data_IF_339344884192
#
_entry.id   IF_339344884192
#
_cell.length_a   1.000
_cell.length_b   1.000
_cell.length_c   1.000
_cell.angle_alpha   90.00
_cell.angle_beta   90.00
_cell.angle_gamma   90.00
#
_symmetry.space_group_name_H-M   'P 1'
#
loop_
_entity.id
_entity.type
_entity.pdbx_description
1 polymer ?
#
# COMPACT_ATOMS: atom_id res chain seq x y z
N UNK A 1 3.71 -5.40 -0.41
CA UNK A 1 5.03 -5.76 -0.63
C UNK A 1 5.78 -6.81 0.51
N UNK A 2 6.49 -7.71 0.24
CA UNK A 2 7.20 -8.36 0.88
C UNK A 2 8.02 -7.99 2.37
N UNK A 3 8.94 -8.08 2.76
CA UNK A 3 9.69 -7.66 3.39
C UNK A 3 11.38 -8.50 3.37
N UNK A 4 12.20 -7.21 3.37
CA UNK A 4 13.69 -7.72 3.11
C UNK A 4 14.60 -6.61 4.20
N UNK A 5 14.96 -7.64 4.77
CA UNK A 5 15.84 -7.12 5.96
C UNK A 5 15.34 -5.83 6.87
N UNK A 6 14.05 -6.16 7.26
CA UNK A 6 13.27 -5.22 7.87
C UNK A 6 12.41 -3.97 6.67
N UNK A 7 12.77 -3.74 6.10
CA UNK A 7 12.65 -3.02 4.88
C UNK A 7 11.65 -3.32 3.77
N UNK A 8 10.79 -2.46 2.58
CA UNK A 8 10.51 -3.01 1.58
C UNK A 8 11.82 -3.38 0.46
N UNK A 9 11.56 -3.94 -0.43
CA UNK A 9 12.83 -4.37 -1.28
C UNK A 9 13.20 -3.18 -1.89
N UNK A 10 14.57 -3.30 -2.60
CA UNK A 10 15.05 -2.56 -3.15
C UNK A 10 14.43 -1.96 -4.68
N UNK A 11 14.02 -3.08 -5.23
CA UNK A 11 13.10 -3.26 -6.75
C UNK A 11 11.85 -2.05 -6.78
N UNK A 12 11.73 -2.16 -5.38
CA UNK A 12 10.41 -1.50 -5.38
C UNK A 12 10.89 0.51 -4.48
N UNK A 13 12.04 0.58 -3.96
CA UNK A 13 12.43 1.78 -3.60
C UNK A 13 12.77 2.39 -4.95
N UNK A 14 13.45 0.90 -6.14
CA UNK A 14 14.16 2.11 -6.91
C UNK A 14 12.67 2.55 -7.92
N UNK A 15 11.83 1.35 -8.71
CA UNK A 15 10.26 1.96 -8.96
C UNK A 15 10.07 3.82 -8.21
N UNK A 16 9.96 3.31 -7.02
CA UNK A 16 9.25 4.88 -6.49
C UNK A 16 10.49 5.60 -6.97
N UNK A 17 11.55 5.58 -6.53
CA UNK A 17 12.52 7.04 -6.81
C UNK A 17 12.46 7.37 -8.04
N UNK A 18 12.93 7.02 -9.46
CA UNK A 18 12.68 6.73 -10.76
C UNK A 18 11.17 7.42 -11.38
N UNK A 19 10.17 7.30 -10.42
CA UNK A 19 9.06 8.06 -10.72
C UNK A 19 8.94 9.23 -10.18
N UNK A 20 9.57 9.38 -8.95
CA UNK A 20 9.60 10.95 -8.42
C UNK A 20 10.84 11.69 -9.32
N UNK A 21 11.43 11.82 -10.04
CA UNK A 21 11.88 12.39 -11.08
C UNK A 21 11.53 12.83 -12.12
N UNK A 22 12.01 14.09 -12.64
CA UNK A 22 12.79 15.35 -11.99
C UNK A 22 11.99 15.64 -10.78
N UNK A 23 12.56 16.32 -10.12
CA UNK A 23 12.49 16.86 -8.93
C UNK A 23 11.16 18.18 -9.48
N UNK A 24 10.27 18.19 -8.79
CA UNK A 24 9.36 18.57 -8.97
C UNK A 24 8.19 18.26 -10.03
N UNK A 25 8.41 16.91 -10.88
CA UNK A 25 7.08 16.67 -11.20
C UNK A 25 7.29 15.06 -10.66
N UNK A 26 7.41 14.64 -9.91
CA UNK A 26 6.80 13.23 -9.57
C UNK A 26 5.17 12.93 -9.90
N UNK A 27 5.15 12.15 -10.43
CA UNK A 27 3.90 11.26 -10.86
C UNK A 27 3.18 10.91 -9.96
N UNK A 28 3.85 10.78 -8.45
CA UNK A 28 3.30 10.04 -7.09
C UNK A 28 2.59 11.30 -6.56
N UNK A 29 2.71 12.41 -6.59
CA UNK A 29 2.26 13.58 -5.81
C UNK A 29 0.63 13.61 -6.00
N UNK A 30 0.50 13.56 -4.45
CA UNK A 30 -1.36 13.68 -4.65
C UNK A 30 -1.89 12.13 -4.62
N UNK A 31 -1.37 10.98 -5.46
CA UNK A 31 -1.90 10.06 -5.56
C UNK A 31 -2.10 9.61 -4.20
N UNK A 32 -3.80 8.46 -3.65
CA UNK A 32 -4.18 8.00 -2.97
C UNK A 32 -2.95 6.71 -2.97
N UNK A 33 -3.08 5.66 -1.61
CA UNK A 33 -1.70 4.74 -1.77
C UNK A 33 -2.96 4.08 -0.77
N UNK A 34 -2.51 2.77 -0.35
CA UNK A 34 -2.30 1.62 0.06
C UNK A 34 -1.59 1.00 0.32
N UNK A 35 -0.94 1.01 1.78
CA UNK A 35 0.19 -0.32 1.85
C UNK A 35 -0.21 -1.69 2.30
N UNK A 36 0.00 -3.06 1.83
CA UNK A 36 -0.30 -3.90 2.26
C UNK A 36 0.69 -4.60 2.11
N UNK A 37 1.32 -4.89 3.58
CA UNK A 37 2.36 -6.09 3.63
C UNK A 37 2.50 -7.10 4.14
N UNK A 38 3.08 -8.68 3.48
CA UNK A 38 2.70 -9.84 3.67
C UNK A 38 4.05 -10.36 3.87
N UNK A 39 4.04 -11.36 4.77
CA UNK A 39 5.17 -12.49 4.78
C UNK A 39 4.97 -13.86 5.42
N UNK A 40 5.40 -14.79 5.32
CA UNK A 40 5.17 -16.37 5.84
C UNK A 40 5.05 -16.30 6.97
N UNK A 41 6.38 -15.08 7.84
CA UNK A 41 6.57 -15.34 9.45
C UNK A 41 5.32 -14.45 10.04
N UNK A 42 5.55 -14.34 11.48
CA UNK A 42 4.71 -13.77 12.39
C UNK A 42 4.77 -12.27 12.06
N UNK A 43 5.83 -11.86 11.96
CA UNK A 43 5.90 -10.05 11.84
C UNK A 43 5.11 -9.68 11.07
N UNK A 44 4.50 -10.68 9.46
CA UNK A 44 3.42 -9.87 8.51
C UNK A 44 4.03 -8.49 7.39
N UNK A 45 5.75 -8.32 7.45
CA UNK A 45 5.70 -7.55 6.83
C UNK A 45 5.45 -6.11 7.56
N UNK A 46 5.71 -5.96 8.82
CA UNK A 46 5.46 -4.91 9.66
C UNK A 46 6.35 -3.69 9.50
N UNK A 47 7.90 -3.99 9.65
CA UNK A 47 8.97 -3.17 9.17
C UNK A 47 8.90 -2.44 7.77
N UNK A 48 8.94 -3.55 6.90
CA UNK A 48 8.49 -2.76 5.44
C UNK A 48 7.24 -2.24 4.99
N UNK A 49 6.41 -1.96 5.89
CA UNK A 49 5.19 -1.51 5.53
C UNK A 49 5.29 -0.18 6.08
N UNK A 50 5.73 -0.06 7.42
CA UNK A 50 5.62 1.70 7.75
C UNK A 50 7.30 1.92 7.41
N UNK A 51 8.56 1.45 6.70
CA UNK A 51 9.44 2.02 6.41
C UNK A 51 8.60 2.47 4.82
N UNK A 52 7.97 1.81 3.89
CA UNK A 52 7.34 2.33 2.88
C UNK A 52 6.46 3.42 3.26
N UNK A 53 5.39 3.60 4.36
CA UNK A 53 4.79 4.52 4.60
C UNK A 53 5.50 5.90 4.93
N UNK A 54 6.42 5.96 5.59
CA UNK A 54 7.44 6.91 5.48
C UNK A 54 7.72 7.72 4.24
N UNK A 55 7.96 6.86 3.25
CA UNK A 55 8.68 6.87 1.77
C UNK A 55 7.21 7.66 1.37
N UNK A 56 6.27 6.87 1.24
CA UNK A 56 4.78 7.79 0.47
C UNK A 56 4.99 9.05 1.20
N UNK A 57 4.92 9.41 2.18
CA UNK A 57 4.58 10.34 3.19
C UNK A 57 5.67 12.04 2.62
N UNK A 58 6.93 11.48 2.10
CA UNK A 58 7.69 13.06 1.59
C UNK A 58 7.20 12.87 -0.12
N UNK A 59 6.17 11.56 -0.49
CA UNK A 59 6.18 11.59 -2.14
C UNK A 59 4.85 12.29 -2.12
N UNK A 60 4.02 12.70 -0.48
CA UNK A 60 3.31 13.58 -0.93
C UNK A 60 1.88 13.18 -1.37
N UNK A 61 1.60 11.79 -0.94
CA UNK A 61 0.58 10.51 -0.84
C UNK A 61 0.20 10.63 -0.16
N UNK A 62 -1.91 10.64 -0.16
CA UNK A 62 -2.28 10.62 0.78
C UNK A 62 -2.87 9.12 0.92
N UNK A 63 -2.06 8.52 2.02
CA UNK A 63 -2.01 7.20 2.48
C UNK A 63 -3.35 6.51 3.37
N UNK A 64 -4.12 5.61 3.12
CA UNK A 64 -4.70 4.91 3.89
C UNK A 64 -4.37 4.21 5.01
N UNK A 65 -4.72 5.07 6.45
CA UNK A 65 -4.26 4.74 7.56
C UNK A 65 -5.08 3.47 8.35
N UNK A 66 -6.29 3.30 7.85
CA UNK A 66 -6.92 2.41 8.60
C UNK A 66 -8.16 1.63 7.80
N UNK A 67 -8.48 0.48 7.90
CA UNK A 67 -7.50 -0.65 8.39
C UNK A 67 -6.15 -0.63 7.92
N UNK A 68 -5.26 -1.35 8.61
CA UNK A 68 -4.01 -1.89 8.47
C UNK A 68 -3.83 -2.96 8.05
N UNK A 69 -2.85 -2.93 7.19
CA UNK A 69 -3.24 -4.57 6.31
C UNK A 69 -1.98 -5.39 6.42
N UNK A 70 -1.68 -6.31 7.60
CA UNK A 70 -0.31 -6.89 7.79
C UNK A 70 -0.85 -8.35 7.53
N UNK A 71 0.01 -9.21 6.66
CA UNK A 71 -1.09 -10.06 6.28
C UNK A 71 0.58 -11.46 6.86
N UNK A 72 0.39 -12.16 7.82
CA UNK A 72 0.98 -13.03 8.16
C UNK A 72 0.81 -14.54 7.55
N UNK A 73 1.68 -15.45 7.96
CA UNK A 73 1.50 -17.30 7.28
C UNK A 73 1.28 -16.69 6.38
N UNK A 74 1.52 -16.46 4.94
CA UNK A 74 0.89 -16.35 3.56
C UNK A 74 1.33 -17.68 3.14
N UNK A 75 2.06 -18.81 3.55
CA UNK A 75 2.47 -19.84 2.73
C UNK A 75 1.57 -20.77 3.17
N UNK A 76 0.67 -20.25 4.72
CA UNK A 76 -0.84 -21.19 4.93
C UNK A 76 -2.14 -20.66 4.81
N UNK A 77 -2.27 -19.51 3.98
CA UNK A 77 -3.27 -18.85 3.36
C UNK A 77 -3.39 -18.94 2.55
N UNK A 78 -2.60 -19.10 1.15
CA UNK A 78 -2.63 -19.58 -0.21
C UNK A 78 -2.67 -21.43 -0.68
N UNK A 79 -3.51 -21.42 -1.41
CA UNK A 79 -3.77 -23.28 -1.51
C UNK A 79 -2.51 -23.43 -2.67
N UNK A 80 -2.85 -24.96 -3.21
CA UNK A 80 -2.04 -25.61 -4.40
C UNK A 80 -2.82 -24.34 -5.48
N UNK A 81 -3.67 -24.16 -5.80
CA UNK A 81 -4.27 -23.07 -6.55
C UNK A 81 -3.87 -21.82 -6.70
N UNK A 82 -3.22 -21.28 -5.70
CA UNK A 82 -2.91 -19.72 -5.54
C UNK A 82 -4.65 -19.42 -4.80
N UNK A 83 -5.24 -19.96 -4.56
CA UNK A 83 -6.59 -19.25 -3.77
C UNK A 83 -6.08 -19.20 -1.99
N UNK A 84 -6.85 -17.61 -1.32
CA UNK A 84 -6.83 -17.79 -0.37
C UNK A 84 -7.95 -18.59 0.32
N UNK A 85 -7.99 -19.54 1.16
CA UNK A 85 -8.07 -20.95 1.74
C UNK A 85 -8.57 -20.41 3.12
N UNK A 86 -8.75 -19.02 3.47
CA UNK A 86 -9.89 -18.79 4.77
C UNK A 86 -10.49 -17.44 4.88
N UNK A 87 -11.86 -17.67 5.06
CA UNK A 87 -12.87 -16.47 5.07
C UNK A 87 -12.94 -15.63 5.86
N UNK A 88 -12.24 -15.39 7.16
CA UNK A 88 -12.04 -14.25 8.17
C UNK A 88 -10.78 -13.34 6.90
N UNK A 89 -9.95 -13.69 6.48
CA UNK A 89 -8.75 -13.44 5.41
C UNK A 89 -9.16 -12.49 4.07
N UNK A 90 -10.21 -13.16 3.43
CA UNK A 90 -11.13 -12.69 2.39
C UNK A 90 -11.75 -11.56 2.82
N UNK A 91 -12.77 -11.70 3.80
CA UNK A 91 -13.35 -10.98 4.34
C UNK A 91 -12.58 -9.26 5.04
N UNK A 92 -11.89 -9.64 5.76
CA UNK A 92 -10.77 -8.95 5.76
C UNK A 92 -10.12 -8.18 4.74
N UNK A 93 -9.38 -8.62 4.09
CA UNK A 93 -8.96 -8.08 2.61
C UNK A 93 -10.05 -7.03 2.04
N UNK A 94 -11.31 -7.97 1.51
CA UNK A 94 -12.47 -7.26 1.60
C UNK A 94 -12.83 -5.26 2.02
N UNK A 95 -12.53 -5.63 2.79
CA UNK A 95 -12.87 -4.37 3.92
C UNK A 95 -12.03 -3.42 3.86
N UNK A 96 -10.96 -3.78 3.68
CA UNK A 96 -9.44 -2.97 3.55
C UNK A 96 -9.89 -2.40 1.60
N UNK A 97 -10.02 -2.98 0.81
CA UNK A 97 -10.20 -2.58 -0.36
C UNK A 97 -11.01 -2.13 -0.26
N UNK A 98 -12.18 -1.92 0.44
CA UNK A 98 -13.42 -1.10 0.40
C UNK A 98 -13.21 0.39 1.02
N UNK A 99 -12.46 0.15 2.06
CA UNK A 99 -11.98 1.71 2.83
C UNK A 99 -11.03 2.24 1.88
N UNK A 100 -10.17 1.36 0.78
CA UNK A 100 -9.52 2.24 0.12
C UNK A 100 -10.31 2.61 -1.58
N UNK A 101 -11.49 2.15 -1.58
CA UNK A 101 -12.33 2.30 -2.64
C UNK A 101 -12.49 4.02 -2.16
N UNK A 102 -13.25 4.39 -0.89
CA UNK A 102 -13.59 5.32 -0.28
C UNK A 102 -12.70 6.21 0.22
N UNK A 103 -11.09 5.65 0.44
CA UNK A 103 -10.26 6.61 0.46
C UNK A 103 -9.94 6.97 -0.89
N UNK A 104 -9.83 6.75 -1.72
CA UNK A 104 -9.85 7.48 -3.62
C UNK A 104 -10.44 8.11 -3.73
N UNK A 105 -12.12 7.61 -3.76
CA UNK A 105 -13.20 8.65 -4.20
C UNK A 105 -13.21 10.20 -3.24
N UNK A 106 -12.50 9.73 -2.07
CA UNK A 106 -12.27 11.63 -1.50
C UNK A 106 -11.79 12.33 -1.97
N UNK A 107 -10.10 12.05 -2.50
CA UNK A 107 -9.06 12.95 -2.95
C UNK A 107 -9.13 13.14 -4.69
N UNK A 108 -10.28 12.07 -5.35
CA UNK A 108 -10.57 12.11 -6.99
C UNK A 108 -11.28 13.63 -6.92
N UNK A 109 -12.59 13.42 -6.13
CA UNK A 109 -13.40 14.80 -5.64
C UNK A 109 -12.32 16.06 -5.40
N UNK A 110 -11.75 16.34 -4.46
CA UNK A 110 -11.01 17.35 -4.58
C UNK A 110 -10.04 17.77 -5.73
N UNK A 111 -9.24 17.25 -6.57
CA UNK A 111 -8.98 17.16 -7.81
C UNK A 111 -9.20 17.54 -8.78
N UNK A 112 -10.76 17.60 -8.92
CA UNK A 112 -12.03 17.38 -9.68
C UNK A 112 -12.19 19.47 -9.41
N UNK A 113 -11.88 19.48 -8.03
CA UNK A 113 -13.01 20.98 -7.35
C UNK A 113 -11.85 21.93 -7.63
N UNK A 114 -10.79 21.60 -8.44
CA UNK A 114 -10.03 23.21 -7.92
C UNK A 114 -10.66 24.01 -9.45
N UNK A 115 -10.58 25.15 -8.92
CA UNK A 115 -11.53 26.43 -9.76
C UNK A 115 -10.32 26.67 -10.35
N UNK A 116 -11.11 27.01 -11.60
CA UNK A 116 -10.49 27.81 -12.69
C UNK A 116 -10.28 29.24 -12.44
N UNK A 117 -9.09 29.11 -11.88
CA UNK A 117 -8.48 30.30 -12.01
C UNK A 117 -9.02 31.69 -13.62
#
# INVERSE_FOLDING_TARGET
TPEHNRSFPAALKNAIDIGSRPYGKSVWNGKPALVVSQSPGNLSGFGANHHLRQVLTMLNMPTLQQPEAYIAHTNKLIDEHGKINNEGTIEFLQAVVDAFVKHIERYVETLTAEPTL
#
